data_IF_376544837016
#
_entry.id   IF_376544837016
#
_cell.length_a   1.000
_cell.length_b   1.000
_cell.length_c   1.000
_cell.angle_alpha   90.00
_cell.angle_beta   90.00
_cell.angle_gamma   90.00
#
_symmetry.space_group_name_H-M   'P 1'
#
loop_
_entity.id
_entity.type
_entity.pdbx_description
1 polymer ?
#
# COMPACT_ATOMS: atom_id res chain seq x y z
N UNK A 1 -18.29 25.63 -6.43
CA UNK A 1 -17.36 25.33 -7.47
C UNK A 1 -17.08 23.99 -7.36
N UNK A 2 -16.87 23.18 -8.02
CA UNK A 2 -16.85 21.63 -8.04
C UNK A 2 -15.15 21.66 -7.65
N UNK A 3 -15.12 20.68 -6.63
CA UNK A 3 -14.25 20.04 -6.53
C UNK A 3 -13.26 19.21 -7.37
N UNK A 4 -11.93 19.99 -7.09
CA UNK A 4 -11.09 19.54 -8.39
C UNK A 4 -10.90 17.74 -8.68
N UNK A 5 -11.15 17.33 -9.58
CA UNK A 5 -11.39 15.55 -9.63
C UNK A 5 -9.68 15.19 -9.28
N UNK A 6 -10.31 14.17 -8.04
CA UNK A 6 -8.76 13.86 -7.37
C UNK A 6 -8.93 12.51 -7.78
N UNK A 7 -8.25 11.51 -7.94
CA UNK A 7 -7.97 10.52 -8.55
C UNK A 7 -6.84 9.91 -7.50
N UNK A 8 -7.28 8.54 -6.67
CA UNK A 8 -6.22 8.03 -6.19
C UNK A 8 -5.26 7.32 -6.44
N UNK A 9 -3.80 7.49 -6.13
CA UNK A 9 -2.59 7.01 -6.99
C UNK A 9 -2.20 6.20 -5.71
N UNK A 10 -1.45 5.19 -6.26
CA UNK A 10 -0.70 4.15 -5.49
C UNK A 10 0.95 4.44 -5.26
N UNK A 11 1.38 5.08 -4.66
CA UNK A 11 2.06 6.26 -4.37
C UNK A 11 3.86 5.37 -4.52
N UNK A 12 3.91 4.53 -3.51
CA UNK A 12 4.79 3.94 -3.51
C UNK A 12 4.84 2.84 -4.30
N UNK A 13 3.74 2.06 -5.09
CA UNK A 13 4.23 1.13 -6.43
C UNK A 13 4.76 2.29 -7.61
N UNK A 14 4.06 3.32 -7.81
CA UNK A 14 5.34 4.41 -9.00
C UNK A 14 6.37 4.45 -8.90
N UNK A 15 6.39 4.63 -7.24
CA UNK A 15 8.58 4.87 -6.88
C UNK A 15 8.76 4.03 -7.00
N UNK A 16 8.73 2.80 -6.29
CA UNK A 16 9.67 1.65 -6.83
C UNK A 16 9.64 1.08 -8.01
N UNK A 17 8.70 1.31 -9.10
CA UNK A 17 8.90 0.82 -10.54
C UNK A 17 9.55 1.79 -10.90
N UNK A 18 10.20 3.11 -11.20
CA UNK A 18 10.45 3.86 -11.28
C UNK A 18 11.89 3.95 -10.55
N UNK A 19 12.06 3.65 -9.81
CA UNK A 19 13.39 3.16 -9.00
C UNK A 19 14.02 2.20 -9.91
N UNK A 20 13.58 0.56 -9.49
CA UNK A 20 13.83 -0.23 -10.49
C UNK A 20 14.58 -0.42 -11.48
N UNK A 21 13.46 0.51 -12.61
CA UNK A 21 14.41 1.25 -14.21
C UNK A 21 15.40 2.38 -14.20
N UNK A 22 15.59 3.10 -13.34
CA UNK A 22 16.65 3.80 -12.62
C UNK A 22 15.81 5.35 -13.86
N UNK A 23 14.35 5.31 -13.94
CA UNK A 23 13.82 6.18 -14.73
C UNK A 23 13.65 7.41 -13.81
N UNK A 24 13.54 8.97 -14.38
CA UNK A 24 13.06 10.03 -14.08
C UNK A 24 11.95 9.69 -13.73
N UNK A 25 11.96 9.98 -11.89
CA UNK A 25 10.41 10.27 -11.46
C UNK A 25 10.18 12.08 -11.35
N UNK A 26 8.75 11.96 -11.52
CA UNK A 26 7.99 13.35 -10.92
C UNK A 26 8.56 13.90 -9.79
N UNK A 27 8.97 15.31 -9.53
CA UNK A 27 9.10 15.79 -8.66
C UNK A 27 8.65 15.75 -7.24
N UNK A 28 7.13 15.94 -7.74
CA UNK A 28 5.91 15.40 -6.78
C UNK A 28 6.34 14.07 -6.03
N UNK A 29 6.44 13.35 -6.92
CA UNK A 29 6.36 11.76 -5.94
C UNK A 29 7.27 11.32 -5.05
N UNK A 30 8.36 12.14 -5.05
CA UNK A 30 9.72 12.30 -4.44
C UNK A 30 9.41 13.15 -3.26
N UNK A 31 8.43 13.90 -3.41
CA UNK A 31 8.02 15.23 -1.91
C UNK A 31 7.27 14.65 -1.38
N UNK A 32 6.18 14.11 -2.27
CA UNK A 32 4.63 13.33 -1.84
C UNK A 32 5.70 11.89 -0.66
N UNK A 33 5.74 11.17 -0.85
CA UNK A 33 6.77 9.81 -0.38
C UNK A 33 7.31 10.89 1.00
N UNK A 34 7.81 11.97 1.16
CA UNK A 34 8.64 12.62 2.39
C UNK A 34 7.20 13.25 3.28
N UNK A 35 6.57 13.90 2.14
CA UNK A 35 5.23 14.34 2.78
C UNK A 35 4.02 13.29 3.64
N UNK A 36 4.38 11.80 2.83
CA UNK A 36 3.21 10.85 3.22
C UNK A 36 3.99 9.51 2.85
N UNK A 37 4.76 9.59 4.09
CA UNK A 37 5.69 8.01 4.12
C UNK A 37 5.12 7.12 4.50
N UNK A 38 3.70 6.89 5.00
CA UNK A 38 2.86 5.85 5.57
C UNK A 38 1.71 5.69 4.58
N UNK A 39 1.59 6.73 3.83
CA UNK A 39 0.40 6.52 2.90
C UNK A 39 0.86 6.30 1.27
N UNK A 40 -0.11 5.13 1.30
CA UNK A 40 0.26 4.24 -0.25
C UNK A 40 -0.72 5.02 -1.18
N UNK A 41 -1.96 5.79 -0.58
CA UNK A 41 -2.74 6.25 -1.72
C UNK A 41 -2.86 7.70 -1.67
N UNK A 42 -2.50 8.38 -2.39
CA UNK A 42 -2.19 9.66 -2.45
C UNK A 42 -3.55 10.23 -3.61
N UNK A 43 -3.99 10.79 -2.74
CA UNK A 43 -5.65 11.58 -3.46
C UNK A 43 -4.70 12.80 -4.07
N UNK A 44 -4.56 13.16 -5.47
CA UNK A 44 -3.67 13.78 -6.28
C UNK A 44 -4.32 14.24 -7.58
N UNK A 45 -4.57 15.89 -7.66
CA UNK A 45 -5.09 16.00 -8.76
C UNK A 45 -5.13 15.40 -10.06
N UNK A 46 -6.05 14.94 -11.08
CA UNK A 46 -6.20 14.16 -12.29
C UNK A 46 -4.96 14.29 -12.43
N UNK A 47 -4.70 15.36 -12.91
CA UNK A 47 -3.34 15.31 -14.15
C UNK A 47 -1.97 15.35 -14.01
N UNK A 48 -1.75 15.29 -12.03
CA UNK A 48 -0.69 14.84 -11.65
C UNK A 48 -0.97 13.72 -12.09
N UNK A 49 -1.65 12.83 -11.58
CA UNK A 49 -2.12 10.94 -11.22
C UNK A 49 -1.69 10.45 -12.71
N UNK A 50 -2.28 11.42 -14.26
CA UNK A 50 -2.37 10.98 -15.68
C UNK A 50 -0.93 11.01 -15.74
N UNK A 51 -0.20 11.83 -15.67
CA UNK A 51 1.53 12.33 -15.80
C UNK A 51 1.92 11.12 -15.42
N UNK A 52 1.75 10.39 -14.18
CA UNK A 52 2.61 9.37 -13.24
C UNK A 52 2.23 8.12 -14.36
N UNK A 53 1.16 8.01 -14.64
CA UNK A 53 0.57 6.97 -15.29
C UNK A 53 1.10 6.80 -16.92
N UNK A 54 1.32 7.71 -17.58
CA UNK A 54 1.81 8.35 -18.49
C UNK A 54 3.27 7.79 -18.92
N UNK A 55 4.06 7.95 -17.56
CA UNK A 55 5.82 7.63 -17.75
C UNK A 55 5.83 6.25 -17.39
N UNK A 56 4.86 5.51 -16.67
CA UNK A 56 4.69 3.94 -16.09
C UNK A 56 4.16 2.94 -17.15
N UNK A 57 3.44 3.76 -18.37
CA UNK A 57 2.93 3.10 -19.53
C UNK A 57 4.37 3.10 -20.46
N UNK A 58 4.61 4.26 -20.49
CA UNK A 58 6.20 4.35 -21.79
C UNK A 58 6.83 3.02 -20.79
N UNK A 59 7.09 3.10 -19.85
CA UNK A 59 7.96 1.80 -19.12
C UNK A 59 7.74 0.59 -19.40
N UNK A 60 6.54 0.44 -19.46
CA UNK A 60 6.08 -1.42 -19.57
C UNK A 60 5.77 -1.51 -21.05
N UNK A 61 5.62 -0.45 -21.89
CA UNK A 61 6.36 -0.77 -23.17
C UNK A 61 7.77 -1.03 -23.65
N UNK A 62 8.15 -0.30 -22.92
CA UNK A 62 10.18 -0.94 -23.04
C UNK A 62 10.93 -1.72 -22.57
N UNK A 63 9.69 -2.15 -21.22
CA UNK A 63 10.52 -3.31 -20.44
C UNK A 63 9.08 -4.05 -19.63
N UNK A 64 8.49 -5.08 -20.16
CA UNK A 64 7.13 -5.56 -20.61
C UNK A 64 7.24 -6.40 -18.95
N UNK A 65 8.25 -7.27 -19.17
CA UNK A 65 8.70 -8.20 -17.83
C UNK A 65 8.45 -7.61 -16.59
N UNK A 66 8.53 -6.49 -16.24
CA UNK A 66 8.16 -5.64 -14.80
C UNK A 66 6.87 -5.43 -14.30
N UNK A 67 5.83 -5.80 -15.58
CA UNK A 67 4.39 -5.71 -15.23
C UNK A 67 4.04 -6.65 -14.34
N UNK A 68 4.67 -7.92 -14.33
CA UNK A 68 4.57 -9.28 -14.19
C UNK A 68 4.93 -9.51 -12.87
N UNK A 69 5.77 -9.31 -11.90
CA UNK A 69 6.69 -9.48 -11.01
C UNK A 69 7.66 -8.62 -9.99
N UNK A 70 7.92 -7.86 -10.82
CA UNK A 70 9.36 -7.23 -10.19
C UNK A 70 9.00 -5.76 -9.61
N UNK A 71 7.98 -5.43 -9.78
CA UNK A 71 7.46 -3.87 -8.84
C UNK A 71 6.84 -4.27 -7.58
N UNK A 72 6.01 -5.32 -7.74
CA UNK A 72 5.61 -6.39 -6.68
C UNK A 72 6.03 -6.67 -5.58
N UNK A 73 7.53 -7.67 -6.15
CA UNK A 73 7.87 -8.49 -5.50
C UNK A 73 9.36 -7.29 -4.27
N UNK A 74 9.41 -5.70 -4.81
CA UNK A 74 10.06 -4.83 -4.06
C UNK A 74 9.15 -4.08 -3.44
N UNK A 75 7.76 -4.17 -3.51
CA UNK A 75 6.76 -3.66 -2.32
C UNK A 75 6.56 -4.54 -0.98
N UNK A 76 7.46 -5.67 -1.40
CA UNK A 76 7.46 -6.59 0.31
C UNK A 76 8.41 -6.57 0.88
N UNK A 77 9.07 -5.65 0.85
CA UNK A 77 10.21 -4.70 2.15
C UNK A 77 10.01 -3.80 2.09
N UNK A 78 8.96 -3.02 1.48
CA UNK A 78 8.25 -1.44 2.35
C UNK A 78 6.66 -1.85 2.51
N UNK A 79 6.64 -2.65 3.25
CA UNK A 79 4.67 -3.15 2.89
C UNK A 79 4.08 -2.44 3.51
N UNK A 80 3.10 -1.84 3.37
CA UNK A 80 2.17 -0.96 3.90
C UNK A 80 0.68 -2.45 4.49
N UNK A 81 0.04 -1.58 5.43
CA UNK A 81 -1.15 -2.37 5.97
C UNK A 81 -1.99 -2.73 4.99
N UNK A 82 -2.86 -2.34 3.69
CA UNK A 82 -3.58 -2.15 2.38
C UNK A 82 -2.45 -3.31 1.15
N UNK A 83 -1.55 -3.17 0.91
CA UNK A 83 -1.06 -4.48 0.60
C UNK A 83 -0.80 -5.51 1.39
N UNK A 84 -0.09 -5.58 2.71
CA UNK A 84 -0.28 -6.89 3.65
C UNK A 84 -1.63 -7.45 3.74
N UNK A 85 -2.78 -6.17 3.94
CA UNK A 85 -4.48 -6.68 4.00
C UNK A 85 -4.78 -7.87 2.02
N UNK A 86 -4.21 -6.84 1.46
CA UNK A 86 -4.82 -7.64 -0.01
C UNK A 86 -3.49 -8.77 -0.30
N UNK A 87 -2.83 -9.00 0.24
CA UNK A 87 -1.88 -10.45 -0.44
C UNK A 87 -2.03 -11.60 0.82
N UNK A 88 -2.96 -10.90 2.59
CA UNK A 88 -3.41 -11.95 3.44
C UNK A 88 -4.05 -12.77 3.40
N UNK A 89 -4.97 -12.56 1.83
CA UNK A 89 -6.06 -13.00 1.46
C UNK A 89 -5.72 -14.91 1.43
N UNK A 90 -7.01 -15.25 1.38
CA UNK A 90 -7.25 -16.87 1.73
C UNK A 90 -7.12 -17.33 -0.07
N UNK A 91 -7.64 -16.81 -0.78
CA UNK A 91 -8.02 -17.08 -1.88
C UNK A 91 -8.15 -16.08 -2.97
N UNK A 92 -8.41 -16.34 -4.69
CA UNK A 92 -8.65 -15.41 -5.03
C UNK A 92 -9.90 -14.59 -5.01
N UNK A 93 -10.49 -15.13 -4.71
CA UNK A 93 -12.08 -14.43 -4.41
C UNK A 93 -12.26 -13.33 -3.59
N UNK A 94 -11.68 -13.71 -2.03
CA UNK A 94 -10.99 -12.47 -1.03
C UNK A 94 -10.22 -11.70 -1.37
N UNK A 95 -9.42 -11.84 -2.44
CA UNK A 95 -8.60 -10.67 -3.07
C UNK A 95 -9.40 -9.89 -4.00
N UNK A 96 -10.00 -10.21 -4.95
CA UNK A 96 -11.01 -9.77 -5.78
C UNK A 96 -11.89 -8.60 -5.27
N UNK A 97 -12.64 -9.71 -3.49
CA UNK A 97 -13.64 -8.64 -3.13
C UNK A 97 -12.97 -7.48 -2.33
N UNK A 98 -11.56 -7.52 -1.77
CA UNK A 98 -10.88 -6.72 -0.94
C UNK A 98 -10.73 -5.38 -2.06
N UNK A 99 -10.02 -5.96 -3.35
CA UNK A 99 -10.00 -4.96 -4.79
C UNK A 99 -11.03 -4.08 -4.90
N UNK A 100 -12.35 -4.81 -4.63
CA UNK A 100 -13.75 -4.18 -4.94
C UNK A 100 -14.38 -3.21 -3.40
N UNK A 101 -13.35 -3.21 -2.63
CA UNK A 101 -14.13 -2.48 -1.62
C UNK A 101 -13.83 -1.13 -1.84
N UNK A 102 -12.49 -0.66 -2.94
CA UNK A 102 -11.57 0.57 -3.39
C UNK A 102 -12.29 0.65 -4.74
N UNK A 103 -13.01 0.14 -5.66
CA UNK A 103 -13.48 0.04 -6.51
C UNK A 103 -15.44 -0.20 -6.67
N UNK A 104 -15.76 0.73 -5.53
CA UNK A 104 -17.02 0.76 -5.60
C UNK A 104 -18.23 1.25 -6.61
N UNK A 105 -17.75 2.05 -7.04
CA UNK A 105 -18.94 2.78 -7.88
C UNK A 105 -18.90 2.04 -9.35
N UNK A 106 -17.60 1.10 -9.39
CA UNK A 106 -17.62 0.11 -10.37
C UNK A 106 -17.44 -0.77 -10.30
N UNK A 107 -17.00 -2.53 -9.70
CA UNK A 107 -16.62 -3.37 -9.14
C UNK A 107 -16.39 -4.17 -10.34
N UNK A 108 -15.27 -4.87 -10.22
CA UNK A 108 -14.85 -5.89 -10.62
C UNK A 108 -16.06 -7.43 -10.49
N UNK A 109 -16.38 -7.84 -12.47
CA UNK A 109 -17.49 -9.20 -12.29
C UNK A 109 -16.58 -9.71 -12.21
N UNK A 110 -17.03 -11.00 -11.56
CA UNK A 110 -16.46 -12.25 -11.67
C UNK A 110 -17.65 -13.38 -12.06
N UNK A 111 -17.29 -14.32 -13.11
CA UNK A 111 -17.99 -15.41 -14.04
C UNK A 111 -17.19 -16.72 -13.25
N UNK A 112 -17.84 -17.68 -13.29
CA UNK A 112 -17.30 -19.03 -13.24
C UNK A 112 -17.06 -19.41 -14.29
N UNK A 113 -16.22 -20.61 -15.14
CA UNK A 113 -16.16 -21.72 -15.98
C UNK A 113 -15.65 -22.58 -15.36
N UNK A 114 -16.48 -23.57 -15.00
CA UNK A 114 -16.48 -25.26 -14.84
C UNK A 114 -15.15 -25.56 -13.76
N UNK A 115 -15.39 -24.29 -12.69
CA UNK A 115 -14.40 -24.95 -11.39
C UNK A 115 -12.80 -24.81 -11.47
N UNK A 116 -12.03 -24.89 -12.46
CA UNK A 116 -10.80 -24.59 -13.33
C UNK A 116 -10.51 -23.26 -13.31
N UNK A 117 -11.62 -22.76 -13.99
CA UNK A 117 -11.04 -21.26 -14.22
C UNK A 117 -12.02 -20.23 -13.66
N UNK A 118 -11.76 -19.16 -13.30
CA UNK A 118 -12.20 -17.69 -13.28
C UNK A 118 -11.73 -16.40 -14.11
N UNK A 119 -13.21 -15.97 -14.69
CA UNK A 119 -12.97 -14.74 -15.70
C UNK A 119 -13.17 -13.23 -14.71
N UNK A 120 -12.34 -12.79 -14.80
CA UNK A 120 -12.74 -11.49 -13.95
C UNK A 120 -12.76 -10.56 -15.01
N UNK A 121 -14.10 -9.51 -14.95
CA UNK A 121 -14.59 -8.91 -16.16
C UNK A 121 -14.11 -7.48 -15.31
N UNK A 122 -13.29 -6.55 -16.45
CA UNK A 122 -12.84 -5.29 -15.80
C UNK A 122 -14.36 -4.09 -16.52
N UNK A 123 -14.47 -3.23 -15.20
CA UNK A 123 -15.40 -2.21 -15.07
C UNK A 123 -15.06 -1.20 -16.36
N UNK A 124 -15.71 -0.82 -17.17
CA UNK A 124 -15.25 -0.50 -18.63
C UNK A 124 -15.35 1.53 -18.51
N UNK A 125 -15.87 2.19 -17.63
CA UNK A 125 -16.71 3.29 -17.15
C UNK A 125 -15.50 4.36 -16.96
N UNK A 126 -14.21 4.18 -16.78
CA UNK A 126 -13.10 5.37 -16.97
C UNK A 126 -12.13 5.42 -17.92
N UNK A 127 -11.94 4.12 -18.53
CA UNK A 127 -10.39 4.50 -19.67
C UNK A 127 -10.95 4.53 -21.13
N UNK A 128 -11.09 5.23 -21.36
CA UNK A 128 -11.35 5.00 -22.99
C UNK A 128 -9.81 5.01 -23.44
N UNK A 129 -8.92 5.86 -23.02
CA UNK A 129 -7.28 5.19 -23.17
C UNK A 129 -7.06 3.84 -23.26
N UNK A 130 -6.53 3.50 -24.48
CA UNK A 130 -6.24 2.07 -24.72
C UNK A 130 -5.43 1.82 -24.21
N UNK A 131 -4.01 2.73 -23.83
CA UNK A 131 -2.86 2.11 -22.63
C UNK A 131 -2.76 2.28 -21.31
N UNK A 132 -3.80 2.56 -20.94
CA UNK A 132 -4.34 3.11 -19.56
C UNK A 132 -4.79 1.65 -19.08
N UNK A 133 -5.93 1.24 -20.14
CA UNK A 133 -6.69 -0.33 -19.95
C UNK A 133 -5.27 -1.35 -19.90
N UNK A 134 -4.52 -1.37 -20.37
CA UNK A 134 -3.48 -2.27 -20.87
C UNK A 134 -2.90 -2.22 -19.91
N UNK A 135 -2.11 -0.87 -19.32
CA UNK A 135 -1.10 -1.02 -17.98
C UNK A 135 -2.30 -1.61 -16.77
N UNK A 136 -3.47 -1.20 -16.87
CA UNK A 136 -4.10 -1.73 -15.51
C UNK A 136 -4.19 -3.66 -15.71
N UNK A 137 -4.96 -3.74 -17.36
CA UNK A 137 -4.61 -5.44 -17.43
C UNK A 137 -3.53 -5.98 -17.34
N UNK A 138 -2.25 -5.29 -17.34
CA UNK A 138 -1.01 -5.40 -17.07
C UNK A 138 -0.41 -5.87 -15.49
N UNK A 139 -0.77 -4.84 -15.05
CA UNK A 139 -0.90 -4.36 -13.61
C UNK A 139 -1.43 -5.47 -12.63
N UNK A 140 -2.89 -5.84 -12.88
CA UNK A 140 -3.77 -7.09 -12.56
C UNK A 140 -3.10 -8.60 -12.48
N UNK A 141 -2.51 -8.30 -13.95
CA UNK A 141 -2.09 -9.83 -14.34
C UNK A 141 -0.57 -10.10 -13.54
N UNK A 142 0.16 -9.12 -12.97
CA UNK A 142 1.20 -8.74 -12.56
C UNK A 142 1.17 -9.47 -11.21
N UNK A 143 -0.12 -9.10 -10.56
CA UNK A 143 -1.19 -9.35 -9.14
C UNK A 143 -1.16 -10.28 -9.13
N UNK A 144 -2.02 -11.27 -9.79
CA UNK A 144 -2.56 -12.01 -10.08
C UNK A 144 -1.01 -13.43 -9.90
N UNK A 145 -0.20 -13.34 -11.16
CA UNK A 145 1.13 -13.67 -11.24
C UNK A 145 1.92 -14.04 -9.67
N UNK A 146 1.76 -12.91 -9.34
CA UNK A 146 2.76 -12.91 -7.63
C UNK A 146 1.85 -13.94 -6.79
N UNK A 147 0.33 -14.09 -6.81
CA UNK A 147 -0.37 -14.81 -5.86
C UNK A 147 -0.30 -16.56 -5.87
N UNK A 148 -0.33 -16.61 -7.57
CA UNK A 148 -0.65 -17.65 -8.23
C UNK A 148 0.71 -18.29 -9.60
N UNK A 149 1.72 -18.32 -9.42
CA UNK A 149 2.54 -18.19 -10.15
C UNK A 149 2.86 -19.41 -11.26
N UNK A 150 1.84 -20.53 -10.66
CA UNK A 150 1.60 -21.39 -11.40
C UNK A 150 0.36 -21.91 -12.28
N UNK A 151 -0.58 -20.27 -12.55
CA UNK A 151 -1.31 -20.49 -13.46
C UNK A 151 -1.30 -19.60 -14.41
N UNK A 152 -2.42 -20.29 -15.56
CA UNK A 152 -2.09 -19.28 -16.91
C UNK A 152 -3.11 -18.57 -16.74
N UNK A 153 -2.69 -17.54 -17.55
CA UNK A 153 -3.49 -16.12 -17.75
C UNK A 153 -4.18 -15.65 -18.50
N UNK A 154 -5.16 -15.75 -19.23
CA UNK A 154 -6.07 -15.50 -20.73
C UNK A 154 -6.53 -14.10 -20.81
N UNK A 155 -5.72 -12.91 -21.19
CA UNK A 155 -5.84 -11.86 -21.21
C UNK A 155 -6.85 -11.59 -22.38
N UNK A 156 -7.90 -10.88 -22.54
CA UNK A 156 -8.59 -10.62 -23.55
C UNK A 156 -9.00 -9.14 -23.01
N UNK A 157 -8.69 -8.73 -24.59
CA UNK A 157 -8.84 -6.69 -24.69
C UNK A 157 -10.05 -6.60 -25.87
N UNK A 158 -10.13 -5.19 -25.91
CA UNK A 158 -11.10 -4.65 -26.75
C UNK A 158 -10.46 -3.84 -27.89
N UNK A 159 -9.30 -3.92 -27.82
CA UNK A 159 -8.50 -2.92 -29.02
C UNK A 159 -8.00 -4.23 -29.68
N UNK A 160 -7.74 -2.83 -30.82
CA UNK A 160 -6.81 -4.00 -31.97
C UNK A 160 -5.34 -3.98 -31.54
N UNK A 161 -4.42 -5.06 -32.29
CA UNK A 161 -3.47 -4.68 -31.79
C UNK A 161 -2.85 -3.83 -33.11
N UNK A 162 -1.90 -3.25 -32.12
CA UNK A 162 -0.70 -2.29 -32.24
C UNK A 162 0.76 -2.23 -32.17
N UNK A 163 1.54 -1.53 -32.28
CA UNK A 163 3.26 -1.44 -32.09
C UNK A 163 3.15 -0.97 -30.83
N UNK A 164 2.16 -0.18 -29.86
CA UNK A 164 1.93 0.46 -28.10
C UNK A 164 1.58 -0.49 -27.51
N UNK A 165 0.98 -1.64 -27.91
CA UNK A 165 0.29 -2.67 -27.44
C UNK A 165 0.77 -3.55 -27.28
N UNK A 166 1.21 -4.74 -28.46
CA UNK A 166 1.99 -6.05 -28.49
C UNK A 166 2.83 -6.38 -26.92
N UNK A 167 3.40 -5.44 -26.15
CA UNK A 167 3.88 -6.02 -25.24
C UNK A 167 3.21 -6.63 -24.16
N UNK A 168 1.78 -6.79 -23.99
CA UNK A 168 1.14 -7.30 -23.43
C UNK A 168 1.47 -8.57 -23.50
N UNK A 169 1.47 -8.98 -24.83
CA UNK A 169 2.39 -10.11 -25.33
C UNK A 169 3.09 -10.90 -24.96
N UNK A 170 4.15 -10.21 -24.38
CA UNK A 170 5.58 -10.60 -23.81
C UNK A 170 5.55 -10.73 -22.01
N UNK A 171 4.03 -10.42 -21.32
CA UNK A 171 4.10 -11.11 -19.88
C UNK A 171 4.18 -12.54 -20.12
N UNK A 172 4.86 -12.98 -19.12
CA UNK A 172 4.91 -14.25 -18.52
C UNK A 172 3.75 -14.84 -18.39
N UNK A 173 3.32 -16.34 -18.67
CA UNK A 173 1.85 -16.97 -18.43
C UNK A 173 0.61 -16.30 -19.00
N UNK A 174 1.01 -15.20 -19.35
CA UNK A 174 -0.02 -14.57 -20.49
C UNK A 174 -0.39 -15.04 -21.39
N UNK A 175 -1.21 -14.95 -22.08
CA UNK A 175 -1.93 -15.17 -23.35
C UNK A 175 -2.72 -13.99 -23.61
N UNK A 176 -2.66 -13.59 -24.63
CA UNK A 176 -3.35 -12.69 -25.00
C UNK A 176 -4.49 -12.26 -26.23
N UNK A 177 -5.73 -12.08 -26.34
CA UNK A 177 -6.70 -12.41 -27.33
C UNK A 177 -6.86 -10.45 -27.74
N UNK A 178 -6.75 -9.84 -28.57
CA UNK A 178 -6.79 -8.98 -29.03
C UNK A 178 -8.36 -8.98 -30.17
N UNK A 179 -8.85 -7.73 -29.91
CA UNK A 179 -10.30 -7.19 -30.37
C UNK A 179 -11.47 -7.93 -29.98
N UNK A 180 -11.58 -8.31 -28.30
CA UNK A 180 -12.79 -8.72 -27.77
C UNK A 180 -13.68 -8.19 -27.70
N UNK A 181 -15.07 -8.75 -27.12
CA UNK A 181 -16.12 -7.60 -26.89
C UNK A 181 -16.01 -7.10 -25.52
N UNK A 182 -15.33 -8.11 -24.66
CA UNK A 182 -14.97 -7.53 -22.96
C UNK A 182 -13.42 -7.33 -22.76
N UNK A 183 -12.90 -6.51 -21.81
CA UNK A 183 -11.86 -6.68 -21.13
C UNK A 183 -11.81 -7.04 -20.01
N UNK A 184 -10.95 -8.60 -20.53
CA UNK A 184 -11.05 -9.74 -19.12
C UNK A 184 -9.67 -10.50 -18.82
N UNK A 185 -9.41 -11.12 -17.49
CA UNK A 185 -8.30 -11.72 -17.40
C UNK A 185 -9.26 -13.13 -16.99
N UNK A 186 -9.38 -14.06 -17.49
CA UNK A 186 -9.01 -15.62 -16.97
C UNK A 186 -7.88 -16.44 -16.77
N UNK A 187 -7.82 -16.90 -15.12
CA UNK A 187 -7.29 -16.99 -14.61
C UNK A 187 -7.79 -18.36 -14.46
N UNK A 188 -6.89 -19.56 -15.17
CA UNK A 188 -6.35 -20.99 -15.24
C UNK A 188 -5.77 -21.56 -14.14
N UNK A 189 -6.17 -22.40 -13.53
CA UNK A 189 -5.49 -22.96 -12.27
C UNK A 189 -6.13 -24.27 -11.72
N UNK A 190 -6.31 -25.77 -11.81
CA UNK A 190 -6.56 -26.85 -11.51
C UNK A 190 -7.46 -26.70 -9.95
N UNK A 191 -7.39 -25.94 -9.01
CA UNK A 191 -8.08 -25.53 -7.86
C UNK A 191 -8.35 -24.25 -8.03
N UNK A 192 -8.29 -23.30 -8.80
CA UNK A 192 -8.31 -21.88 -9.28
C UNK A 192 -9.18 -21.25 -7.64
N UNK A 193 -10.28 -21.99 -7.11
CA UNK A 193 -11.58 -21.42 -6.41
C UNK A 193 -10.97 -21.86 -5.07
N UNK A 194 -10.53 -22.70 -4.73
CA UNK A 194 -9.71 -23.02 -3.44
C UNK A 194 -8.42 -23.14 -3.27
N UNK A 195 -7.31 -22.93 -4.56
CA UNK A 195 -6.24 -22.54 -4.00
C UNK A 195 -5.82 -21.49 -2.93
N UNK A 196 -5.24 -21.96 -1.97
CA UNK A 196 -4.47 -21.13 -1.52
C UNK A 196 -3.62 -20.14 -2.13
N UNK A 197 -3.65 -18.77 -2.26
CA UNK A 197 -2.51 -18.09 -2.62
C UNK A 197 -0.81 -18.01 -1.51
N UNK A 198 0.05 -18.02 -2.85
CA UNK A 198 1.37 -18.00 -1.86
C UNK A 198 1.49 -17.19 -1.23
N UNK A 199 1.04 -15.98 -0.77
CA UNK A 199 1.33 -15.19 -0.17
C UNK A 199 0.01 -15.03 1.65
N UNK A 200 -0.69 -15.95 1.32
CA UNK A 200 -1.93 -16.12 2.28
C UNK A 200 -0.92 -16.24 3.49
N UNK A 201 -1.66 -15.90 4.54
CA UNK A 201 -1.70 -15.93 6.43
C UNK A 201 -2.93 -15.69 7.00
N UNK A 202 -3.39 -16.99 7.50
CA UNK A 202 -4.31 -17.47 7.75
C UNK A 202 -4.75 -16.54 8.94
N UNK A 203 -3.52 -15.72 10.21
CA UNK A 203 -4.10 -15.61 10.84
C UNK A 203 -4.01 -14.23 11.19
N UNK A 204 -3.31 -13.50 9.82
CA UNK A 204 -3.80 -11.94 9.92
C UNK A 204 -5.02 -11.89 8.76
N UNK A 205 -5.52 -12.39 8.00
CA UNK A 205 -6.45 -12.68 7.10
C UNK A 205 -7.70 -12.76 8.23
N UNK A 206 -7.85 -13.56 8.93
CA UNK A 206 -8.95 -13.57 10.51
C UNK A 206 -8.52 -12.49 11.19
N UNK A 207 -7.46 -11.86 11.78
CA UNK A 207 -7.30 -10.38 12.16
C UNK A 207 -7.96 -9.39 11.43
N UNK A 208 -7.73 -9.22 9.60
CA UNK A 208 -8.05 -8.62 9.09
C UNK A 208 -9.17 -8.95 7.86
N UNK A 209 -10.60 -9.86 8.55
CA UNK A 209 -11.94 -10.19 8.21
C UNK A 209 -12.70 -8.84 8.32
N UNK A 210 -12.73 -8.14 9.65
CA UNK A 210 -13.80 -7.07 9.85
C UNK A 210 -13.47 -5.81 9.01
N UNK A 211 -14.32 -6.25 7.10
CA UNK A 211 -14.45 -5.04 6.26
C UNK A 211 -14.72 -3.22 6.89
N UNK A 212 -15.13 -3.34 7.75
CA UNK A 212 -15.97 -2.01 8.03
C UNK A 212 -14.47 -1.09 9.34
N UNK A 213 -14.21 -1.76 9.98
CA UNK A 213 -12.80 -1.46 10.97
C UNK A 213 -11.63 -0.96 9.50
N UNK A 214 -11.72 -2.41 8.88
CA UNK A 214 -9.93 -1.56 7.91
C UNK A 214 -10.41 -0.58 6.94
N UNK A 215 -11.12 -0.49 6.66
CA UNK A 215 -11.61 0.89 5.51
C UNK A 215 -10.80 2.28 6.56
N UNK A 216 -10.91 2.40 7.19
CA UNK A 216 -10.32 3.55 8.27
C UNK A 216 -9.02 2.95 8.67
N UNK A 217 -9.09 2.10 8.93
CA UNK A 217 -7.95 1.57 9.17
C UNK A 217 -6.90 1.58 7.99
N UNK A 218 -6.86 0.83 6.69
CA UNK A 218 -6.03 0.97 5.60
C UNK A 218 -6.19 2.06 4.62
N UNK A 219 -7.21 3.04 4.68
CA UNK A 219 -7.70 4.05 4.03
C UNK A 219 -7.47 5.78 4.22
N UNK A 220 -7.43 5.11 5.86
CA UNK A 220 -7.37 6.81 6.78
C UNK A 220 -6.00 6.30 7.76
N UNK A 221 -4.39 6.55 7.12
CA UNK A 221 -3.15 6.12 8.36
C UNK A 221 -3.88 6.91 9.44
N UNK A 222 -3.77 5.85 10.83
CA UNK A 222 -4.30 6.22 12.30
C UNK A 222 -3.41 8.02 12.41
N UNK A 223 -3.43 9.07 12.71
CA UNK A 223 -2.57 10.12 13.05
C UNK A 223 -1.89 9.38 14.55
N UNK A 224 -2.54 9.05 15.78
CA UNK A 224 -2.17 8.79 16.58
C UNK A 224 -0.82 7.07 16.64
N UNK A 225 -1.25 6.56 15.86
CA UNK A 225 0.00 5.55 15.17
C UNK A 225 0.98 6.02 14.62
N UNK A 226 0.71 6.82 13.33
CA UNK A 226 1.96 7.59 12.47
C UNK A 226 2.97 8.11 13.85
N UNK A 227 2.45 9.36 14.63
CA UNK A 227 2.75 9.45 15.87
C UNK A 227 3.47 8.57 16.36
N UNK A 228 3.14 7.64 17.30
CA UNK A 228 4.11 6.86 17.96
C UNK A 228 4.57 6.50 17.73
N UNK A 229 4.69 5.81 16.15
CA UNK A 229 6.09 5.16 15.04
C UNK A 229 7.36 6.36 15.32
N UNK A 230 7.13 7.15 14.92
CA UNK A 230 8.11 8.50 14.70
C UNK A 230 8.40 8.89 16.15
N UNK A 231 7.88 8.47 17.40
CA UNK A 231 8.19 8.64 18.87
C UNK A 231 9.17 7.44 19.21
N UNK A 232 8.69 6.10 18.81
CA UNK A 232 9.56 5.17 18.69
C UNK A 232 10.91 5.44 18.03
N UNK A 233 11.10 5.20 16.74
CA UNK A 233 12.01 5.72 16.35
C UNK A 233 13.04 6.90 16.96
N UNK A 234 12.65 7.84 17.40
CA UNK A 234 13.13 9.13 17.73
C UNK A 234 13.29 9.19 19.50
N UNK A 235 12.72 7.78 20.30
CA UNK A 235 12.69 8.08 21.71
C UNK A 235 13.61 8.52 22.74
N UNK A 236 14.95 8.03 21.95
CA UNK A 236 16.19 8.25 22.50
C UNK A 236 16.94 10.29 23.10
N UNK A 237 15.86 10.77 21.87
CA UNK A 237 16.12 12.27 21.56
C UNK A 237 15.47 12.98 23.24
N UNK A 238 16.23 13.84 23.96
CA UNK A 238 15.75 14.23 24.95
C UNK A 238 14.82 15.14 24.92
N UNK A 239 15.39 16.26 23.29
CA UNK A 239 14.44 17.10 22.82
C UNK A 239 13.49 16.87 22.37
N UNK A 240 12.75 15.79 21.93
CA UNK A 240 11.87 15.58 20.87
C UNK A 240 10.67 16.45 21.22
N UNK A 241 10.33 17.04 19.78
CA UNK A 241 8.99 18.14 20.35
C UNK A 241 7.82 17.71 18.98
N UNK A 242 7.17 18.18 19.67
CA UNK A 242 5.59 18.10 18.61
C UNK A 242 6.34 18.98 16.98
N UNK A 243 6.67 19.74 17.25
CA UNK A 243 7.63 20.65 16.05
C UNK A 243 8.28 19.29 15.00
N UNK A 244 8.97 18.40 15.53
CA UNK A 244 10.47 17.26 15.02
C UNK A 244 9.38 16.62 14.61
N UNK A 245 8.10 16.01 15.28
CA UNK A 245 7.24 14.92 15.16
C UNK A 245 6.37 15.68 13.79
N UNK A 246 6.17 16.80 13.98
CA UNK A 246 5.19 17.63 12.51
C UNK A 246 5.82 17.76 11.42
N UNK A 247 6.94 18.22 11.39
CA UNK A 247 7.98 18.36 10.39
C UNK A 247 8.32 16.74 9.83
N UNK A 248 8.54 15.95 10.36
CA UNK A 248 8.39 14.26 9.93
C UNK A 248 7.27 13.44 9.28
N UNK A 249 5.93 14.42 10.04
CA UNK A 249 4.44 14.15 9.10
C UNK A 249 4.56 15.17 8.52
N UNK A 250 4.64 15.85 7.80
CA UNK A 250 5.23 16.76 6.74
C UNK A 250 3.80 17.79 7.24
N UNK A 251 3.14 18.17 9.00
CA UNK A 251 1.74 19.43 8.70
C UNK A 251 2.62 20.17 9.58
N UNK A 252 1.96 21.18 9.65
CA UNK A 252 2.06 22.03 10.50
C UNK A 252 1.99 21.77 12.30
N UNK A 253 2.58 22.10 13.08
CA UNK A 253 2.44 21.91 14.79
C UNK A 253 0.96 22.21 14.97
N UNK A 254 0.38 23.20 14.36
CA UNK A 254 -0.75 23.21 14.82
C UNK A 254 -1.80 21.95 14.22
N UNK A 255 -1.68 21.64 12.97
CA UNK A 255 -2.37 20.78 11.99
C UNK A 255 -2.22 19.52 12.99
N UNK A 256 -0.57 19.24 13.14
CA UNK A 256 -1.08 17.63 14.21
C UNK A 256 -1.50 18.08 15.74
N UNK A 257 -1.76 18.73 16.50
CA UNK A 257 -2.02 19.00 17.67
C UNK A 257 -3.99 19.24 17.82
N UNK A 258 -4.57 19.59 16.23
CA UNK A 258 -5.72 19.51 15.87
C UNK A 258 -6.04 18.30 15.91
N UNK A 259 -5.54 17.24 14.99
CA UNK A 259 -5.95 16.44 14.77
C UNK A 259 -5.92 15.47 15.61
N UNK A 260 -4.96 15.24 16.55
CA UNK A 260 -4.59 14.41 17.96
C UNK A 260 -5.89 14.98 19.25
N UNK A 261 -5.90 15.92 18.76
CA UNK A 261 -7.11 16.81 19.66
C UNK A 261 -8.64 16.12 19.41
N UNK A 262 -8.98 16.29 18.07
CA UNK A 262 -9.85 15.72 17.30
C UNK A 262 -9.82 13.96 17.85
N UNK A 263 -9.36 13.15 17.66
CA UNK A 263 -8.97 11.76 18.80
C UNK A 263 -9.17 12.04 19.94
N UNK A 264 -8.77 12.92 21.14
CA UNK A 264 -8.69 12.62 22.12
C UNK A 264 -7.11 12.83 22.54
N UNK A 265 -6.41 12.81 22.09
CA UNK A 265 -5.27 12.38 22.15
C UNK A 265 -4.23 13.69 22.17
N UNK A 266 -3.24 13.49 22.87
CA UNK A 266 -1.72 14.69 22.75
C UNK A 266 -0.69 14.04 22.87
N UNK A 267 0.20 14.97 22.26
CA UNK A 267 1.63 14.62 21.76
C UNK A 267 2.46 13.84 22.99
N UNK A 268 2.13 15.06 24.27
CA UNK A 268 2.78 14.83 25.33
C UNK A 268 2.21 13.20 25.88
N UNK A 269 1.10 12.78 25.47
CA UNK A 269 0.00 11.54 26.05
C UNK A 269 1.28 10.57 25.67
N UNK A 270 1.28 10.54 23.86
CA UNK A 270 1.86 9.53 23.31
C UNK A 270 3.23 9.75 23.53
N UNK A 271 4.21 10.45 23.65
CA UNK A 271 5.61 10.79 23.90
C UNK A 271 5.93 9.92 25.39
N UNK A 272 4.74 10.25 26.69
CA UNK A 272 4.68 9.57 27.82
C UNK A 272 4.56 7.89 27.80
N UNK A 273 4.01 7.91 26.97
CA UNK A 273 3.29 6.16 26.68
C UNK A 273 4.06 5.54 26.37
N UNK A 274 4.87 5.91 25.14
CA UNK A 274 5.89 5.28 24.33
C UNK A 274 7.17 4.72 25.26
N UNK A 275 7.66 6.71 25.93
CA UNK A 275 8.52 6.08 26.97
C UNK A 275 8.32 4.92 27.75
N UNK A 276 7.39 5.10 28.51
CA UNK A 276 6.99 4.26 29.58
C UNK A 276 6.76 2.80 29.42
N UNK A 277 6.69 2.38 28.29
CA UNK A 277 6.46 1.28 27.35
C UNK A 277 8.22 0.35 26.88
N UNK A 278 8.63 1.62 26.89
CA UNK A 278 10.01 1.11 26.74
C UNK A 278 10.74 1.05 27.80
N UNK A 279 10.63 1.84 28.85
CA UNK A 279 11.52 1.67 30.39
C UNK A 279 11.06 0.22 30.80
N UNK A 280 9.49 0.15 30.85
CA UNK A 280 9.28 -1.18 31.68
C UNK A 280 9.72 -2.49 30.76
N UNK A 281 9.98 -2.38 29.00
CA UNK A 281 10.30 -3.62 28.72
C UNK A 281 11.96 -3.85 28.99
N UNK A 282 13.08 -2.41 29.31
CA UNK A 282 14.25 -2.32 29.31
C UNK A 282 14.85 -2.89 30.77
N UNK A 283 13.58 -2.08 32.06
CA UNK A 283 13.42 -2.86 33.37
C UNK A 283 13.60 -4.05 33.85
N UNK A 284 12.71 -4.59 32.86
CA UNK A 284 12.31 -6.17 32.85
C UNK A 284 13.95 -6.88 32.75
N UNK A 285 15.42 -6.39 31.83
CA UNK A 285 16.37 -6.97 31.42
C UNK A 285 17.27 -6.64 32.94
N UNK A 286 18.00 -7.49 33.65
CA UNK A 286 18.72 -6.97 34.76
C UNK A 286 20.25 -6.59 34.46
N UNK A 287 20.68 -6.94 33.40
CA UNK A 287 21.83 -6.52 32.26
C UNK A 287 21.78 -5.27 32.45
N UNK A 288 20.57 -4.47 32.00
CA UNK A 288 20.74 -2.68 31.81
C UNK A 288 20.99 -1.94 33.06
N UNK A 289 21.55 -0.73 33.31
CA UNK A 289 22.19 0.03 34.04
C UNK A 289 20.74 0.70 34.07
N UNK A 290 20.50 1.48 35.16
CA UNK A 290 19.19 2.55 35.34
C UNK A 290 19.58 3.49 34.02
N UNK A 291 21.03 4.32 34.27
CA UNK A 291 21.35 5.46 34.04
C UNK A 291 21.38 5.06 32.11
N UNK A 292 21.77 3.97 31.65
CA UNK A 292 21.49 3.54 30.40
C UNK A 292 20.10 2.93 30.16
N UNK A 293 18.99 3.32 30.39
CA UNK A 293 17.76 3.24 30.40
C UNK A 293 17.23 4.64 30.64
N UNK A 294 17.54 5.92 30.95
CA UNK A 294 17.42 7.20 30.95
C UNK A 294 17.88 7.49 29.50
N UNK A 295 19.34 7.29 29.28
CA UNK A 295 19.44 7.42 27.94
C UNK A 295 18.69 7.08 26.92
N UNK A 296 18.67 5.40 26.56
CA UNK A 296 17.56 4.47 25.58
C UNK A 296 16.44 5.78 25.43
N UNK A 297 15.58 5.65 26.38
CA UNK A 297 14.17 6.41 26.28
C UNK A 297 14.13 7.90 26.61
N UNK A 298 15.70 8.75 26.01
CA UNK A 298 15.42 10.08 25.78
C UNK A 298 15.03 10.64 27.16
N UNK A 299 15.03 10.47 28.20
CA UNK A 299 15.06 11.67 29.25
C UNK A 299 16.08 11.81 30.33
N UNK A 300 15.53 13.41 31.24
CA UNK A 300 16.55 14.12 31.72
C UNK A 300 17.68 13.51 32.41
N UNK A 301 16.89 12.54 33.70
CA UNK A 301 17.74 12.05 34.73
C UNK A 301 16.83 10.85 35.37
N UNK A 302 17.01 9.96 36.23
CA UNK A 302 16.18 9.03 36.91
C UNK A 302 15.19 9.54 37.43
N UNK A 303 14.59 10.83 38.05
CA UNK A 303 13.98 10.92 38.43
C UNK A 303 12.41 11.06 37.85
N UNK A 304 13.08 11.68 36.56
CA UNK A 304 12.15 11.63 35.22
C UNK A 304 11.57 10.54 34.82
N UNK A 305 12.60 9.24 34.73
CA UNK A 305 12.13 7.93 34.56
C UNK A 305 11.49 6.92 35.54
N UNK A 306 11.57 7.19 37.23
CA UNK A 306 10.63 6.84 38.16
C UNK A 306 9.51 8.20 38.01
N UNK A 307 8.85 9.03 37.65
CA UNK A 307 7.50 9.56 37.30
C UNK A 307 7.30 8.62 35.99
N UNK A 308 7.64 8.39 34.83
CA UNK A 308 7.34 8.04 34.11
C UNK A 308 6.64 6.62 33.77
N UNK A 309 7.72 5.77 34.99
CA UNK A 309 7.13 4.53 35.21
C UNK A 309 6.31 4.24 36.26
N UNK A 310 5.84 4.76 37.19
CA UNK A 310 5.40 5.35 37.85
C UNK A 310 5.08 4.71 39.68
N UNK A 311 6.79 4.61 39.60
CA UNK A 311 7.71 4.33 40.88
C UNK A 311 8.15 5.94 41.83
N UNK A 312 8.01 5.65 43.13
CA UNK A 312 8.26 6.45 43.81
C UNK A 312 9.41 6.58 44.54
#
# INVERSE_FOLDING_TARGET
MSQPNKKPLLLRYYIDLFTKVNADQPPFLKSAIIENPLDDFLFIPSFLADKVLDQSIEIYQDMPELAVSSGFSLHKDHTNNFFIWLMASSGIIELLNRINTVCQENPFTVSYSDHRSITVTIPTIYINDELVMLFFLSFLTGLFSTVLPEAIFYVSVRFTKNVKNQFVESIPNAKVSFGSDYNQITISHPNTLYAPLETSNSILSDLLSDRSAIRDIVLKPDIIFNVQEIIKHSIHKTSLSISDVADELCVTPRTLQRRLKEKNESFQSLLNYERRSKALELMNDKTISRSRIVEMIGVQNLRSLYRIVGRP
#
